data_IF_441338617070
#
_entry.id   IF_441338617070
#
_cell.length_a   1.000
_cell.length_b   1.000
_cell.length_c   1.000
_cell.angle_alpha   90.00
_cell.angle_beta   90.00
_cell.angle_gamma   90.00
#
_symmetry.space_group_name_H-M   'P 1'
#
loop_
_entity.id
_entity.type
_entity.pdbx_description
1 polymer ?
#
# COMPACT_ATOMS: atom_id res chain seq x y z
N UNK A 1 11.50 -6.09 16.50
CA UNK A 1 12.27 -5.70 15.47
C UNK A 1 12.49 -6.26 14.17
N UNK A 2 13.41 -5.49 13.46
CA UNK A 2 13.60 -5.99 11.55
C UNK A 2 14.96 -6.95 12.03
N UNK A 3 15.58 -6.61 13.24
CA UNK A 3 16.96 -7.21 13.25
C UNK A 3 17.19 -9.24 13.17
N UNK A 4 15.43 -10.03 13.59
CA UNK A 4 15.58 -11.62 13.43
C UNK A 4 15.77 -11.40 12.20
N UNK A 5 15.61 -10.78 10.98
CA UNK A 5 15.35 -10.75 9.29
C UNK A 5 16.39 -10.17 9.03
N UNK A 6 17.50 -9.74 9.79
CA UNK A 6 18.74 -9.10 8.96
C UNK A 6 19.87 -10.34 8.93
N UNK A 7 20.12 -11.45 9.17
CA UNK A 7 20.48 -12.14 9.17
C UNK A 7 21.44 -12.70 8.43
N UNK A 8 22.72 -12.48 8.07
CA UNK A 8 23.45 -12.81 6.77
C UNK A 8 23.11 -14.42 6.23
N UNK A 9 23.25 -14.80 5.04
CA UNK A 9 22.75 -16.09 4.61
C UNK A 9 23.78 -16.87 5.17
N UNK A 10 23.66 -17.41 5.77
CA UNK A 10 24.32 -19.34 6.09
C UNK A 10 23.86 -19.97 5.23
N UNK A 11 24.32 -20.41 3.63
CA UNK A 11 23.81 -21.74 3.48
C UNK A 11 24.22 -21.00 1.86
N UNK A 12 25.55 -21.58 0.91
CA UNK A 12 25.19 -22.06 -0.23
C UNK A 12 24.37 -23.12 -1.00
N UNK A 13 23.12 -23.03 -1.23
CA UNK A 13 22.31 -23.74 -2.64
C UNK A 13 22.06 -22.74 -3.19
N UNK A 14 22.92 -22.96 -4.96
CA UNK A 14 22.47 -21.42 -6.02
C UNK A 14 21.32 -21.50 -6.64
N UNK A 15 20.33 -20.55 -7.02
CA UNK A 15 19.58 -19.95 -7.70
C UNK A 15 19.97 -18.99 -9.07
N UNK A 16 20.66 -19.18 -9.86
CA UNK A 16 21.22 -18.27 -10.90
C UNK A 16 20.07 -17.49 -11.61
N UNK A 17 19.77 -16.76 -11.23
CA UNK A 17 19.13 -15.66 -11.88
C UNK A 17 19.77 -14.02 -12.04
N UNK A 18 19.77 -13.65 -13.06
CA UNK A 18 20.58 -12.93 -13.62
C UNK A 18 19.65 -11.51 -13.58
N UNK A 19 20.47 -10.55 -12.97
CA UNK A 19 20.12 -9.03 -13.64
C UNK A 19 21.20 -8.13 -12.75
N UNK A 20 21.37 -7.25 -13.74
CA UNK A 20 22.79 -6.24 -13.71
C UNK A 20 22.71 -5.39 -12.48
N UNK A 21 24.04 -5.10 -11.88
CA UNK A 21 24.48 -4.46 -11.41
C UNK A 21 23.98 -2.46 -11.20
N UNK A 22 23.30 -2.34 -10.58
CA UNK A 22 23.53 -1.01 -9.71
C UNK A 22 23.60 -1.03 -8.87
N UNK A 23 25.03 -0.54 -8.61
CA UNK A 23 26.24 -0.45 -7.59
C UNK A 23 25.01 1.11 -6.65
N UNK A 24 25.02 1.28 -5.64
CA UNK A 24 24.68 2.48 -4.75
C UNK A 24 25.15 1.30 -3.51
N UNK A 25 26.38 2.43 -3.06
CA UNK A 25 27.67 2.11 -1.96
C UNK A 25 27.13 2.31 -0.64
N UNK A 26 26.97 1.61 0.65
CA UNK A 26 26.91 1.57 1.86
C UNK A 26 26.82 0.33 2.71
N UNK A 27 27.86 -0.96 3.27
CA UNK A 27 27.78 -1.88 4.12
C UNK A 27 26.66 -2.16 4.70
N UNK A 28 25.44 -2.87 3.74
CA UNK A 28 24.95 -3.79 4.23
C UNK A 28 25.36 -5.00 4.23
N UNK A 29 25.44 -5.36 4.95
CA UNK A 29 25.61 -7.42 5.33
C UNK A 29 24.42 -7.99 4.76
N UNK A 30 24.89 -8.49 3.47
CA UNK A 30 24.01 -9.23 2.51
C UNK A 30 22.69 -9.42 2.84
N UNK A 31 21.74 -8.76 2.96
CA UNK A 31 21.01 -9.04 3.24
C UNK A 31 19.71 -9.80 2.62
N UNK A 32 19.32 -10.82 3.44
CA UNK A 32 18.38 -12.28 3.36
C UNK A 32 16.77 -11.84 2.41
N UNK A 33 17.04 -11.77 1.27
CA UNK A 33 15.97 -10.79 0.44
C UNK A 33 14.98 -11.85 0.56
N UNK A 34 14.88 -13.84 1.04
CA UNK A 34 13.67 -14.00 1.48
C UNK A 34 13.23 -13.82 2.69
N UNK A 35 14.28 -13.31 3.38
CA UNK A 35 13.62 -13.28 5.23
C UNK A 35 13.29 -11.83 5.21
N UNK A 36 13.79 -11.12 4.04
CA UNK A 36 13.31 -9.57 4.44
C UNK A 36 11.90 -9.59 3.45
N UNK A 37 11.75 -10.07 2.84
CA UNK A 37 10.14 -10.58 1.95
C UNK A 37 9.36 -11.17 3.34
N UNK A 38 9.57 -12.08 3.47
CA UNK A 38 8.58 -12.93 5.27
C UNK A 38 8.82 -11.73 6.27
N UNK A 39 9.58 -11.13 6.68
CA UNK A 39 9.24 -10.16 7.47
C UNK A 39 7.93 -9.03 6.76
N UNK A 40 8.17 -8.46 5.63
CA UNK A 40 7.12 -7.20 5.10
C UNK A 40 5.94 -7.94 5.09
N UNK A 41 5.65 -9.16 4.56
CA UNK A 41 4.55 -9.94 4.74
C UNK A 41 4.31 -9.98 6.02
N UNK A 42 5.09 -10.40 6.98
CA UNK A 42 4.30 -11.15 8.43
C UNK A 42 3.85 -9.82 8.96
N UNK A 43 4.01 -8.11 8.42
CA UNK A 43 3.57 -7.56 9.14
C UNK A 43 2.16 -7.27 8.00
N UNK A 44 1.45 -8.13 7.32
CA UNK A 44 0.28 -7.72 7.08
C UNK A 44 -1.05 -8.35 8.18
N UNK A 45 -1.24 -7.55 8.70
CA UNK A 45 -2.42 -7.91 9.28
C UNK A 45 -3.87 -8.57 8.91
N UNK A 46 -4.05 -9.13 9.48
CA UNK A 46 -5.96 -9.06 9.31
C UNK A 46 -6.48 -8.44 9.78
N UNK A 47 -7.32 -7.43 8.90
CA UNK A 47 -8.14 -6.45 9.57
C UNK A 47 -9.30 -6.66 8.74
N UNK A 48 -10.73 -6.13 9.91
CA UNK A 48 -12.35 -6.65 9.22
C UNK A 48 -12.40 -5.05 9.39
N UNK A 49 -12.98 -4.88 8.81
CA UNK A 49 -14.60 -3.53 8.81
C UNK A 49 -15.66 -4.39 8.62
N UNK A 50 -16.81 -3.26 9.31
CA UNK A 50 -17.71 -3.83 9.79
C UNK A 50 -18.60 -2.48 8.39
N UNK A 51 -19.20 -2.88 7.64
CA UNK A 51 -19.90 -1.77 5.96
C UNK A 51 -21.36 -2.09 6.03
N UNK A 52 -22.56 -1.09 6.75
CA UNK A 52 -23.46 -0.89 6.53
C UNK A 52 -24.02 -0.11 5.30
N UNK A 53 -25.15 -1.02 4.91
CA UNK A 53 -25.53 -0.43 3.58
C UNK A 53 -26.76 -0.47 3.98
N UNK A 54 -27.30 0.74 2.56
CA UNK A 54 -28.95 1.56 2.70
C UNK A 54 -29.64 0.61 2.34
N UNK A 55 -29.43 -1.10 1.51
CA UNK A 55 -30.66 -1.96 1.28
C UNK A 55 -29.51 -3.07 1.39
N UNK A 56 -30.68 -4.29 1.52
CA UNK A 56 -30.14 -5.81 1.20
C UNK A 56 -29.79 -6.17 -0.45
N UNK A 57 -30.57 -4.89 -1.78
CA UNK A 57 -29.53 -5.29 -2.75
C UNK A 57 -28.66 -4.38 -2.90
N UNK A 58 -27.76 -3.61 -2.41
CA UNK A 58 -26.68 -2.75 -2.08
C UNK A 58 -26.11 -3.72 -1.84
N UNK A 59 -25.96 -4.28 -0.82
CA UNK A 59 -25.24 -5.29 0.21
C UNK A 59 -24.98 -6.36 -0.95
N UNK A 60 -25.84 -6.99 -1.49
CA UNK A 60 -25.79 -7.85 -2.43
C UNK A 60 -25.24 -8.05 -3.68
N UNK A 61 -25.19 -6.67 -4.01
CA UNK A 61 -24.37 -6.19 -5.52
C UNK A 61 -23.02 -5.75 -5.10
N UNK A 62 -22.26 -5.09 -3.63
CA UNK A 62 -21.12 -5.39 -3.82
C UNK A 62 -20.73 -6.65 -3.07
N UNK A 63 -21.69 -7.59 -2.13
CA UNK A 63 -20.79 -9.06 -2.72
C UNK A 63 -20.68 -9.26 -3.65
N UNK A 64 -21.66 -9.79 -4.54
CA UNK A 64 -21.29 -10.49 -5.90
C UNK A 64 -19.98 -9.77 -6.73
N UNK A 65 -19.55 -8.17 -6.17
CA UNK A 65 -18.82 -8.04 -7.59
C UNK A 65 -17.40 -7.60 -6.60
N UNK A 66 -17.61 -8.27 -5.34
CA UNK A 66 -16.19 -7.33 -4.46
C UNK A 66 -15.59 -8.53 -3.73
N UNK A 67 -16.11 -9.76 -3.45
CA UNK A 67 -15.76 -10.98 -2.76
C UNK A 67 -15.28 -11.55 -3.60
N UNK A 68 -13.68 -11.65 -2.76
CA UNK A 68 -13.07 -13.00 -3.83
C UNK A 68 -11.94 -11.80 -5.03
N UNK A 69 -11.79 -10.91 -5.08
CA UNK A 69 -11.47 -9.56 -6.01
C UNK A 69 -10.18 -9.06 -5.29
N UNK A 70 -9.33 -8.97 -5.66
CA UNK A 70 -7.92 -8.07 -5.18
C UNK A 70 -8.32 -6.69 -4.89
N UNK A 71 -7.94 -5.95 -4.42
CA UNK A 71 -7.88 -4.32 -3.87
C UNK A 71 -6.64 -4.18 -5.12
N UNK A 72 -7.33 -3.26 -5.57
CA UNK A 72 -6.33 -2.54 -7.05
C UNK A 72 -5.15 -3.83 -7.24
N UNK A 73 -3.95 -3.56 -6.96
CA UNK A 73 -2.66 -4.13 -7.42
C UNK A 73 -1.98 -4.70 -6.08
N UNK A 74 -2.73 -4.71 -4.89
CA UNK A 74 -1.78 -4.69 -3.84
C UNK A 74 -1.85 -6.47 -2.92
N UNK A 75 -2.34 -7.04 -3.79
CA UNK A 75 -2.27 -8.69 -4.08
C UNK A 75 -3.01 -9.08 -2.69
N UNK A 76 -4.02 -8.03 -1.97
CA UNK A 76 -4.86 -8.46 -1.17
C UNK A 76 -6.40 -8.57 -1.72
N UNK A 77 -6.78 -9.98 -1.45
CA UNK A 77 -8.05 -10.22 -1.48
C UNK A 77 -9.06 -9.82 -0.96
N UNK A 78 -10.13 -9.29 -0.52
CA UNK A 78 -11.30 -8.90 -0.41
C UNK A 78 -12.16 -10.35 -0.20
N UNK A 79 -11.86 -10.74 1.08
CA UNK A 79 -13.17 -11.59 1.97
C UNK A 79 -14.80 -11.21 2.63
N UNK A 80 -15.78 -11.18 1.95
CA UNK A 80 -17.01 -10.59 2.29
C UNK A 80 -17.74 -11.45 3.23
N UNK A 81 -18.35 -11.12 3.97
CA UNK A 81 -19.28 -11.76 5.12
C UNK A 81 -20.44 -11.30 5.29
N UNK A 82 -21.23 -11.70 5.33
CA UNK A 82 -22.91 -11.06 6.45
C UNK A 82 -22.67 -11.32 7.50
N UNK A 83 -22.85 -10.23 8.30
CA UNK A 83 -22.89 -10.85 9.86
C UNK A 83 -24.00 -10.62 10.51
N UNK A 84 -24.77 -11.74 10.98
CA UNK A 84 -25.77 -11.98 12.00
C UNK A 84 -26.56 -10.90 12.54
N UNK A 85 -27.80 -10.31 12.62
CA UNK A 85 -28.40 -9.22 13.41
C UNK A 85 -28.47 -9.43 15.02
N UNK A 86 -27.93 -10.04 15.44
CA UNK A 86 -27.64 -10.59 16.69
C UNK A 86 -26.06 -10.63 17.26
N UNK A 87 -25.42 -10.01 16.22
CA UNK A 87 -23.93 -9.82 16.24
C UNK A 87 -23.79 -8.30 17.13
N UNK A 88 -22.52 -7.95 18.09
CA UNK A 88 -22.52 -7.20 18.82
C UNK A 88 -21.55 -6.84 18.45
N UNK A 89 -20.58 -5.39 18.00
CA UNK A 89 -19.34 -5.06 18.29
C UNK A 89 -19.15 -4.15 19.39
N UNK A 90 -17.90 -3.84 19.96
CA UNK A 90 -17.32 -3.60 21.08
C UNK A 90 -16.84 -1.37 20.37
N UNK A 91 -17.35 -0.72 20.54
CA UNK A 91 -17.09 0.50 20.20
C UNK A 91 -16.06 0.70 20.69
N UNK A 92 -15.03 0.47 21.58
CA UNK A 92 -13.52 0.68 22.54
C UNK A 92 -12.46 -0.69 21.23
N UNK A 93 -13.19 -1.08 20.76
CA UNK A 93 -12.05 -2.00 19.44
C UNK A 93 -12.34 -1.63 18.31
N UNK A 94 -13.61 -0.47 17.60
CA UNK A 94 -13.18 -0.07 16.46
C UNK A 94 -12.19 1.32 16.42
N UNK A 95 -11.28 1.04 15.21
CA UNK A 95 -10.16 2.06 15.07
C UNK A 95 -10.33 3.18 14.88
N UNK A 96 -11.15 3.33 13.44
CA UNK A 96 -11.74 4.05 12.59
C UNK A 96 -13.00 4.01 12.30
N UNK A 97 -13.62 5.33 12.10
CA UNK A 97 -14.78 5.20 11.73
C UNK A 97 -15.04 6.66 10.37
N UNK A 98 -16.01 5.60 9.42
CA UNK A 98 -16.55 7.09 8.41
C UNK A 98 -17.99 6.66 7.63
N UNK A 99 -18.58 7.71 7.96
CA UNK A 99 -19.74 7.72 7.13
C UNK A 99 -20.05 8.68 5.54
N UNK A 100 -18.92 9.27 5.16
CA UNK A 100 -18.96 10.20 4.23
C UNK A 100 -17.67 9.99 3.67
N UNK A 101 -17.12 10.17 2.46
CA UNK A 101 -16.20 10.50 1.77
C UNK A 101 -15.22 11.87 1.76
N UNK A 102 -14.28 12.04 2.71
CA UNK A 102 -13.89 13.17 2.51
C UNK A 102 -13.55 14.32 1.03
N UNK A 103 -13.64 15.62 1.64
CA UNK A 103 -13.81 16.23 0.00
C UNK A 103 -12.65 16.35 -0.62
N UNK A 104 -11.34 16.27 0.07
CA UNK A 104 -9.97 16.35 -0.38
C UNK A 104 -9.17 14.90 -0.27
N UNK A 105 -10.36 13.65 -0.04
CA UNK A 105 -9.85 12.21 -0.50
C UNK A 105 -9.13 12.04 -1.98
N UNK A 106 -7.78 11.50 -1.55
CA UNK A 106 -7.35 10.97 -2.94
C UNK A 106 -6.83 9.29 -2.41
N UNK A 107 -7.14 8.82 -3.44
CA UNK A 107 -7.44 7.21 -3.73
C UNK A 107 -5.86 6.78 -3.25
N UNK A 108 -5.02 6.65 -2.45
CA UNK A 108 -3.37 6.52 -1.97
C UNK A 108 -3.40 5.02 -3.21
N UNK A 109 -2.70 5.16 -4.36
CA UNK A 109 -2.01 3.92 -5.31
C UNK A 109 -1.28 3.12 -4.08
N UNK A 110 -1.22 1.84 -4.40
CA UNK A 110 -0.59 1.08 -3.24
C UNK A 110 -0.39 -0.50 -4.06
N UNK A 111 0.60 -0.48 -3.82
CA UNK A 111 1.47 -1.88 -4.82
C UNK A 111 1.88 -2.68 -3.58
N UNK A 112 1.94 -3.91 -2.83
CA UNK A 112 1.90 -4.66 -2.56
C UNK A 112 3.81 -5.66 -3.14
N UNK A 113 4.95 -5.08 -2.66
CA UNK A 113 5.96 -5.82 -3.58
C UNK A 113 6.57 -6.68 -2.85
N UNK A 114 6.14 -6.91 -1.04
CA UNK A 114 6.50 -8.02 -0.69
C UNK A 114 5.42 -9.47 -1.33
N UNK A 115 4.44 -9.13 -1.79
CA UNK A 115 3.80 -10.35 -2.50
C UNK A 115 3.99 -10.68 -3.72
N UNK A 116 3.96 -9.39 -5.00
CA UNK A 116 4.32 -9.38 -6.40
C UNK A 116 5.92 -9.70 -6.99
N UNK A 117 6.77 -9.53 -5.95
CA UNK A 117 8.72 -9.28 -6.35
C UNK A 117 9.09 -10.13 -5.62
N UNK A 118 10.09 -10.27 -6.15
CA UNK A 118 11.63 -11.10 -5.10
C UNK A 118 12.25 -10.27 -4.98
N UNK A 119 12.48 -9.00 -5.21
CA UNK A 119 13.30 -8.13 -4.88
C UNK A 119 12.41 -7.11 -3.87
N UNK A 120 13.07 -7.11 -2.48
CA UNK A 120 11.96 -6.10 -1.45
C UNK A 120 12.41 -5.00 -1.10
N UNK A 121 12.13 -3.95 -0.58
CA UNK A 121 12.92 -2.77 -0.17
C UNK A 121 12.83 -3.26 1.37
N UNK A 122 13.59 -2.73 2.39
CA UNK A 122 13.35 -2.86 4.23
C UNK A 122 12.14 -1.34 4.16
N UNK A 123 11.48 -1.42 4.69
CA UNK A 123 10.53 -0.66 5.37
C UNK A 123 10.33 0.00 6.47
N UNK A 124 11.07 -1.00 7.06
CA UNK A 124 11.31 -0.50 8.91
C UNK A 124 11.23 0.92 9.59
N UNK A 125 11.73 2.23 8.86
CA UNK A 125 11.76 3.26 9.12
C UNK A 125 11.57 3.99 7.91
N UNK A 126 10.47 3.79 6.86
CA UNK A 126 9.94 4.58 5.85
C UNK A 126 8.97 5.35 6.05
N UNK A 127 9.15 6.49 5.84
CA UNK A 127 7.89 7.78 5.89
C UNK A 127 6.68 7.09 5.95
N UNK A 128 5.82 7.20 5.75
CA UNK A 128 3.98 7.01 5.88
C UNK A 128 3.65 7.89 4.18
N UNK A 129 3.75 7.30 3.23
CA UNK A 129 3.09 7.99 2.17
C UNK A 129 2.04 8.80 2.28
N UNK A 130 1.29 8.54 3.28
CA UNK A 130 -0.33 9.51 3.16
C UNK A 130 -0.08 10.41 4.01
N UNK A 131 1.34 10.42 4.60
CA UNK A 131 1.65 11.83 5.37
C UNK A 131 2.16 12.78 4.72
N UNK A 132 3.00 12.85 3.77
CA UNK A 132 3.43 13.96 2.24
C UNK A 132 2.30 14.37 1.67
N UNK A 133 1.21 13.29 1.66
CA UNK A 133 0.02 13.87 0.55
C UNK A 133 -1.00 14.75 1.80
N UNK A 134 -1.01 14.89 2.69
CA UNK A 134 -1.69 15.47 3.87
C UNK A 134 -0.53 17.07 4.27
N UNK A 135 0.72 17.20 3.95
CA UNK A 135 1.61 17.71 3.95
C UNK A 135 1.80 18.84 2.30
N UNK A 136 1.01 18.65 1.60
CA UNK A 136 0.77 18.77 0.35
C UNK A 136 2.27 18.62 -0.75
N UNK A 137 2.99 17.78 -0.07
CA UNK A 137 3.81 17.10 -1.21
C UNK A 137 3.18 16.16 -2.04
N UNK A 138 2.91 16.65 -3.20
CA UNK A 138 2.10 15.86 -4.29
C UNK A 138 2.89 14.36 -4.61
N UNK A 139 2.04 13.50 -4.73
CA UNK A 139 2.73 11.94 -5.31
C UNK A 139 4.03 11.98 -5.89
N UNK A 140 4.45 11.32 -5.26
CA UNK A 140 6.30 10.99 -5.80
C UNK A 140 5.75 9.81 -7.47
N UNK A 141 5.82 10.63 -8.55
CA UNK A 141 5.26 10.21 -9.83
C UNK A 141 5.25 10.97 -11.53
N UNK A 142 4.45 12.45 -10.18
CA UNK A 142 3.94 13.06 -10.88
C UNK A 142 4.89 14.02 -11.98
N UNK A 143 4.90 13.16 -13.58
CA UNK A 143 5.87 13.98 -14.67
C UNK A 143 5.44 15.56 -14.60
N UNK A 144 6.24 16.67 -13.71
CA UNK A 144 6.29 18.01 -14.19
C UNK A 144 5.73 18.49 -15.95
N UNK A 145 5.14 18.66 -16.02
CA UNK A 145 4.49 19.51 -17.10
C UNK A 145 5.74 21.15 -17.15
N UNK A 146 5.78 20.67 -18.11
CA UNK A 146 7.00 22.74 -18.05
C UNK A 146 5.98 23.33 -18.79
N UNK A 147 5.98 24.57 -18.27
CA UNK A 147 4.78 25.20 -18.48
C UNK A 147 5.56 26.40 -19.05
N UNK A 148 4.94 26.27 -20.85
CA UNK A 148 5.37 26.97 -22.09
C UNK A 148 5.35 28.96 -21.72
N UNK A 149 6.16 29.19 -22.07
CA UNK A 149 6.39 30.60 -22.23
C UNK A 149 5.76 31.50 -23.05
N UNK A 150 4.42 32.51 -23.63
CA UNK A 150 3.76 32.95 -24.30
C UNK A 150 3.18 33.61 -23.17
N UNK A 151 2.55 34.75 -23.37
CA UNK A 151 2.93 36.01 -24.14
C UNK A 151 2.78 37.35 -23.61
N UNK A 152 3.79 38.36 -23.70
CA UNK A 152 3.91 39.74 -22.80
C UNK A 152 3.95 40.63 -24.31
N UNK A 153 2.65 41.03 -25.00
CA UNK A 153 2.68 41.76 -25.65
C UNK A 153 1.01 42.20 -25.83
N UNK A 154 1.08 44.07 -26.22
CA UNK A 154 -0.36 44.40 -26.34
C UNK A 154 -0.77 45.06 -24.78
N UNK A 155 0.23 45.99 -24.15
CA UNK A 155 -0.98 47.39 -23.94
C UNK A 155 -0.18 48.71 -23.20
N UNK A 156 0.77 49.64 -23.89
CA UNK A 156 0.72 50.20 -23.03
C UNK A 156 0.39 51.54 -24.90
N UNK A 157 -0.77 52.12 -24.34
CA UNK A 157 -0.84 54.12 -24.39
C UNK A 157 -0.11 54.46 -23.53
#
# INVERSE_FOLDING_TARGET
GPAQYLGARKDKQGDEDDSEDDSNDGDEEEIDMVKLRRYEAEKLKYFYAVAECDSARTAKCIYAMCDGVEYEASANVIDLRYIPDEEEFDEAEVHAVASSVPSDYVSPFFINNAMGHTKVKLSWDDDDPSRDVLHGKGMPGGKKKKKGKKEKEMQMI
#
